data_IF_138174225897
#
_entry.id   IF_138174225897
#
_cell.length_a   1.000
_cell.length_b   1.000
_cell.length_c   1.000
_cell.angle_alpha   90.00
_cell.angle_beta   90.00
_cell.angle_gamma   90.00
#
_symmetry.space_group_name_H-M   'P 1'
#
loop_
_entity.id
_entity.type
_entity.pdbx_description
1 polymer ?
#
# COMPACT_ATOMS: atom_id res chain seq x y z
N UNK A 1 -5.20 -18.89 -18.00
CA UNK A 1 -6.82 -19.37 -18.13
C UNK A 1 -7.17 -20.42 -17.23
N UNK A 2 -7.84 -19.83 -16.38
CA UNK A 2 -8.35 -20.25 -15.10
C UNK A 2 -10.08 -20.91 -15.35
N UNK A 3 -10.02 -21.94 -15.51
CA UNK A 3 -11.57 -22.53 -15.86
C UNK A 3 -12.53 -21.73 -15.02
N UNK A 4 -13.64 -21.16 -15.64
CA UNK A 4 -14.70 -20.82 -15.13
C UNK A 4 -15.84 -22.05 -15.46
N UNK A 5 -16.08 -23.03 -14.54
CA UNK A 5 -17.04 -23.95 -14.86
C UNK A 5 -18.35 -23.52 -15.15
N UNK A 6 -19.25 -23.56 -16.03
CA UNK A 6 -20.77 -23.59 -15.92
C UNK A 6 -21.50 -24.76 -15.56
N UNK A 7 -22.17 -24.87 -14.30
CA UNK A 7 -23.10 -26.08 -14.17
C UNK A 7 -24.35 -25.54 -14.90
N UNK A 8 -24.11 -26.52 -16.31
CA UNK A 8 -25.77 -26.62 -17.40
C UNK A 8 -25.37 -27.80 -17.79
N UNK A 9 -26.22 -28.97 -16.79
CA UNK A 9 -26.74 -29.80 -17.38
C UNK A 9 -27.87 -30.80 -17.52
N UNK A 10 -28.85 -30.42 -16.96
CA UNK A 10 -29.80 -30.97 -17.02
C UNK A 10 -31.10 -30.34 -17.30
N UNK A 11 -32.20 -30.87 -18.18
CA UNK A 11 -33.44 -30.41 -18.64
C UNK A 11 -34.91 -30.30 -17.90
N UNK A 12 -35.37 -29.26 -18.20
CA UNK A 12 -36.92 -29.47 -17.51
C UNK A 12 -37.40 -28.42 -16.41
N UNK A 13 -37.72 -26.94 -16.44
CA UNK A 13 -38.60 -26.35 -15.77
C UNK A 13 -37.77 -26.03 -14.44
N UNK A 14 -37.74 -25.10 -14.08
CA UNK A 14 -38.30 -24.52 -12.55
C UNK A 14 -36.68 -23.37 -12.13
N UNK A 15 -37.31 -22.24 -12.19
CA UNK A 15 -36.61 -20.76 -11.35
C UNK A 15 -35.05 -21.14 -11.33
N UNK A 16 -34.16 -20.32 -12.28
CA UNK A 16 -32.88 -19.98 -12.37
C UNK A 16 -32.56 -19.30 -11.36
N UNK A 17 -32.61 -19.08 -9.96
CA UNK A 17 -31.49 -18.58 -8.71
C UNK A 17 -30.59 -19.03 -8.73
N UNK A 18 -29.76 -19.17 -10.10
CA UNK A 18 -27.98 -19.70 -9.89
C UNK A 18 -27.17 -19.11 -8.89
N UNK A 19 -27.08 -18.79 -7.67
CA UNK A 19 -26.17 -18.28 -6.50
C UNK A 19 -24.64 -18.55 -7.26
N UNK A 20 -24.15 -17.96 -7.88
CA UNK A 20 -22.61 -17.81 -8.42
C UNK A 20 -21.96 -17.54 -7.39
N UNK A 21 -20.76 -18.54 -6.53
CA UNK A 21 -19.70 -18.11 -6.28
C UNK A 21 -18.75 -17.41 -6.85
N UNK A 22 -18.03 -15.89 -6.82
CA UNK A 22 -17.62 -15.07 -7.34
C UNK A 22 -16.18 -15.47 -7.17
N UNK A 23 -15.17 -14.53 -8.22
CA UNK A 23 -14.06 -15.08 -8.23
C UNK A 23 -13.71 -15.12 -6.33
N UNK A 24 -12.53 -15.80 -6.38
CA UNK A 24 -11.66 -15.89 -5.23
C UNK A 24 -10.10 -15.34 -5.67
N UNK A 25 -10.04 -13.80 -4.90
CA UNK A 25 -9.23 -13.18 -4.60
C UNK A 25 -8.29 -13.44 -3.24
N UNK A 26 -6.88 -12.92 -3.61
CA UNK A 26 -5.83 -13.50 -2.79
C UNK A 26 -6.31 -12.07 -1.85
N UNK A 27 -6.40 -12.04 -0.61
CA UNK A 27 -5.92 -10.57 -0.17
C UNK A 27 -4.88 -11.07 1.04
N UNK A 28 -4.01 -10.31 1.16
CA UNK A 28 -3.45 -10.42 2.70
C UNK A 28 -4.19 -9.48 3.83
N UNK A 29 -4.34 -10.48 4.36
CA UNK A 29 -5.17 -10.44 5.86
C UNK A 29 -4.00 -10.18 6.98
N UNK A 30 -4.23 -8.40 7.87
CA UNK A 30 -3.43 -8.31 9.38
C UNK A 30 -4.44 -9.23 10.57
N UNK A 31 -3.74 -10.43 11.02
CA UNK A 31 -3.79 -10.95 11.76
C UNK A 31 -4.21 -10.02 13.57
N UNK A 32 -4.65 -10.53 13.99
CA UNK A 32 -5.03 -9.35 15.50
C UNK A 32 -3.46 -9.62 16.20
N UNK A 33 -2.62 -10.87 16.04
CA UNK A 33 -1.31 -11.03 16.38
C UNK A 33 -0.19 -10.71 15.77
N UNK A 34 -0.58 -9.66 14.98
CA UNK A 34 0.68 -8.86 14.07
C UNK A 34 1.17 -10.01 12.84
N UNK A 35 0.54 -11.28 12.48
CA UNK A 35 1.22 -11.89 11.60
C UNK A 35 0.46 -11.71 10.56
N UNK A 36 1.39 -11.53 9.43
CA UNK A 36 0.54 -12.23 8.12
C UNK A 36 0.08 -13.06 7.73
N UNK A 37 -1.43 -13.15 7.12
CA UNK A 37 -1.73 -14.75 6.62
C UNK A 37 -2.10 -14.07 5.16
N UNK A 38 -2.41 -15.56 4.63
CA UNK A 38 -2.67 -15.25 3.14
C UNK A 38 -4.09 -15.88 3.13
N UNK A 39 -5.52 -15.21 3.61
CA UNK A 39 -6.72 -15.30 3.65
C UNK A 39 -6.85 -15.23 1.78
N UNK A 40 -7.62 -16.66 1.33
CA UNK A 40 -8.52 -16.82 0.07
C UNK A 40 -10.16 -16.17 0.80
N UNK A 41 -10.15 -14.94 0.61
CA UNK A 41 -11.52 -14.86 0.15
C UNK A 41 -12.18 -14.50 -1.00
N UNK A 42 -13.62 -15.14 -1.01
CA UNK A 42 -14.30 -15.36 -2.19
C UNK A 42 -15.87 -14.00 -1.70
N UNK A 43 -15.70 -13.35 -2.85
CA UNK A 43 -16.60 -12.40 -2.65
C UNK A 43 -18.00 -13.13 -3.15
N UNK A 44 -19.26 -13.02 -2.72
CA UNK A 44 -20.74 -13.68 -3.70
C UNK A 44 -20.92 -12.63 -4.51
N UNK A 45 -21.02 -12.22 -5.47
CA UNK A 45 -21.32 -11.16 -6.49
C UNK A 45 -22.71 -10.89 -6.42
N UNK A 46 -23.52 -11.82 -5.90
CA UNK A 46 -25.03 -11.70 -6.27
C UNK A 46 -25.44 -12.59 -7.03
N UNK A 47 -26.76 -12.96 -7.56
CA UNK A 47 -27.82 -12.62 -8.03
C UNK A 47 -27.72 -12.18 -9.63
N UNK A 48 -27.49 -13.14 -10.65
CA UNK A 48 -27.26 -12.57 -11.98
C UNK A 48 -27.84 -12.98 -13.00
N UNK A 49 -29.07 -12.78 -14.36
CA UNK A 49 -29.31 -13.13 -15.30
C UNK A 49 -28.59 -13.86 -16.27
N UNK A 50 -27.25 -13.05 -16.40
CA UNK A 50 -26.39 -13.60 -17.72
C UNK A 50 -25.42 -13.26 -17.46
N UNK A 51 -24.95 -14.36 -17.65
CA UNK A 51 -23.06 -14.98 -17.83
C UNK A 51 -22.26 -13.63 -17.92
N UNK A 52 -22.82 -12.50 -18.36
CA UNK A 52 -22.03 -11.56 -19.58
C UNK A 52 -22.25 -10.32 -18.37
N UNK A 53 -23.33 -10.22 -17.58
CA UNK A 53 -23.15 -9.36 -16.45
C UNK A 53 -22.87 -10.10 -15.31
N UNK A 54 -22.14 -10.92 -14.83
CA UNK A 54 -21.25 -11.75 -13.92
C UNK A 54 -20.13 -11.50 -14.45
N UNK A 55 -19.86 -11.56 -15.37
CA UNK A 55 -18.19 -11.13 -16.15
C UNK A 55 -17.57 -9.33 -15.74
N UNK A 56 -18.78 -8.29 -16.33
CA UNK A 56 -18.50 -7.20 -16.00
C UNK A 56 -18.74 -6.99 -14.23
N UNK A 57 -19.42 -7.84 -13.50
CA UNK A 57 -19.24 -7.48 -12.03
C UNK A 57 -18.45 -8.05 -11.33
N UNK A 58 -17.57 -8.89 -11.73
CA UNK A 58 -16.36 -9.69 -11.47
C UNK A 58 -15.48 -8.79 -11.92
N UNK A 59 -15.45 -8.44 -13.52
CA UNK A 59 -14.24 -7.25 -13.78
C UNK A 59 -14.23 -6.21 -13.11
N UNK A 60 -15.16 -5.56 -12.83
CA UNK A 60 -15.77 -4.15 -11.71
C UNK A 60 -15.02 -4.53 -10.55
N UNK A 61 -15.65 -5.60 -9.98
CA UNK A 61 -14.80 -5.84 -8.37
C UNK A 61 -13.69 -6.38 -8.59
N UNK A 62 -12.84 -6.69 -8.97
CA UNK A 62 -11.29 -7.58 -9.75
C UNK A 62 -10.83 -6.04 -9.99
N UNK A 63 -11.20 -4.89 -10.52
CA UNK A 63 -10.65 -3.36 -11.06
C UNK A 63 -10.48 -2.97 -9.47
N UNK A 64 -11.45 -2.72 -8.49
CA UNK A 64 -11.30 -2.36 -7.25
C UNK A 64 -10.83 -2.88 -6.34
N UNK A 65 -10.21 -3.72 -6.35
CA UNK A 65 -9.67 -5.31 -5.67
C UNK A 65 -8.23 -4.72 -6.06
N UNK A 66 -7.92 -4.61 -7.64
CA UNK A 66 -6.14 -4.49 -8.27
C UNK A 66 -6.23 -2.85 -8.10
N UNK A 67 -7.49 -2.29 -8.28
CA UNK A 67 -7.04 -0.93 -7.60
C UNK A 67 -6.27 -0.50 -6.04
N UNK A 68 -6.65 -1.32 -5.25
CA UNK A 68 -6.31 -1.54 -4.31
C UNK A 68 -4.95 -2.31 -4.08
N UNK A 69 -3.91 -3.26 -5.42
CA UNK A 69 -3.07 -3.37 -5.36
C UNK A 69 -1.96 -2.44 -6.10
N UNK A 70 -2.35 -1.16 -5.96
CA UNK A 70 -0.77 -0.81 -5.76
C UNK A 70 -0.09 -1.02 -4.09
N UNK A 71 -0.84 -1.58 -3.45
CA UNK A 71 -0.50 -2.41 -1.84
C UNK A 71 0.88 -2.90 -2.47
N UNK A 72 1.03 -3.76 -2.93
CA UNK A 72 2.33 -4.28 -3.13
C UNK A 72 4.08 -3.67 -3.31
N UNK A 73 4.30 -2.25 -3.48
CA UNK A 73 5.37 -1.58 -3.45
C UNK A 73 4.69 -0.75 -1.88
N UNK A 74 3.82 -0.27 -1.18
CA UNK A 74 3.19 0.04 -0.40
C UNK A 74 3.17 -0.72 1.30
N UNK A 75 3.34 -1.82 0.79
CA UNK A 75 3.64 -2.78 1.97
C UNK A 75 5.00 -2.91 2.34
N UNK A 76 6.06 -1.78 2.61
CA UNK A 76 7.40 -1.65 2.80
C UNK A 76 7.27 -0.40 4.17
N UNK A 77 8.46 -0.68 4.71
CA UNK A 77 8.45 0.38 6.13
C UNK A 77 9.00 1.59 5.27
N UNK A 78 8.99 2.54 5.94
CA UNK A 78 10.30 4.05 5.66
C UNK A 78 11.30 3.49 5.65
N UNK A 79 12.07 2.32 6.75
CA UNK A 79 13.35 1.91 6.15
C UNK A 79 13.75 1.46 5.74
N UNK A 80 12.63 0.32 4.76
CA UNK A 80 13.18 -0.16 3.95
C UNK A 80 12.89 0.15 2.54
N UNK A 81 12.37 1.22 2.11
CA UNK A 81 12.09 2.14 1.31
C UNK A 81 12.86 2.92 0.90
N UNK A 82 13.71 3.52 1.92
CA UNK A 82 15.25 4.24 2.07
C UNK A 82 16.38 3.49 1.83
N UNK A 83 16.51 2.25 2.13
CA UNK A 83 17.31 1.16 1.85
C UNK A 83 17.57 0.59 0.62
N UNK A 84 16.47 0.35 0.21
CA UNK A 84 16.17 -0.19 -1.10
C UNK A 84 15.85 0.25 -2.37
N UNK A 85 15.31 2.03 -2.45
CA UNK A 85 15.30 2.65 -3.59
C UNK A 85 16.14 3.91 -3.30
N UNK A 86 15.69 4.90 -2.12
CA UNK A 86 16.12 6.24 -1.85
C UNK A 86 17.61 6.04 -2.17
N UNK A 87 18.38 5.33 -0.88
CA UNK A 87 19.77 5.49 -0.51
C UNK A 87 20.39 5.47 -2.18
N UNK A 88 20.27 3.72 -3.13
CA UNK A 88 20.93 3.30 -3.73
C UNK A 88 20.42 4.03 -5.19
N UNK A 89 19.55 4.99 -5.64
CA UNK A 89 18.66 5.55 -7.01
C UNK A 89 18.97 6.86 -6.96
N UNK A 90 18.32 7.93 -5.01
CA UNK A 90 18.11 8.49 -5.68
C UNK A 90 19.40 10.05 -4.89
N UNK A 91 19.83 8.99 -3.97
CA UNK A 91 20.94 9.62 -3.09
C UNK A 91 22.70 10.60 -4.39
N UNK A 92 22.78 9.14 -5.51
CA UNK A 92 23.86 9.79 -6.30
C UNK A 92 23.69 10.73 -7.06
N UNK A 93 22.64 10.76 -7.44
CA UNK A 93 22.07 11.69 -7.90
C UNK A 93 21.70 12.74 -7.55
N UNK A 94 21.61 13.22 -6.23
CA UNK A 94 21.81 14.75 -5.34
C UNK A 94 23.29 15.12 -5.58
N UNK A 95 23.70 16.51 -5.02
CA UNK A 95 24.55 17.10 -4.70
C UNK A 95 25.03 16.56 -3.48
N UNK A 96 26.38 15.71 -3.76
CA UNK A 96 27.36 15.40 -2.22
C UNK A 96 26.93 15.61 -1.27
N UNK A 97 26.84 17.22 -0.54
CA UNK A 97 26.45 17.87 0.58
C UNK A 97 24.73 17.52 0.87
N UNK A 98 24.11 17.67 -0.21
CA UNK A 98 22.66 17.33 0.41
C UNK A 98 22.23 16.20 0.45
N UNK A 99 23.09 15.06 -0.63
CA UNK A 99 22.61 13.69 0.23
C UNK A 99 23.39 13.00 1.37
N UNK A 100 24.22 13.62 1.60
CA UNK A 100 24.77 13.65 3.17
C UNK A 100 24.06 14.46 4.54
N UNK A 101 23.17 15.62 4.03
CA UNK A 101 22.50 15.78 5.08
C UNK A 101 21.41 14.80 5.26
N UNK A 102 20.79 14.86 4.18
CA UNK A 102 19.67 13.92 3.65
C UNK A 102 19.77 12.42 4.66
N UNK A 103 20.58 11.39 4.47
CA UNK A 103 21.12 10.42 5.49
C UNK A 103 21.14 10.95 6.90
N UNK A 104 21.64 12.14 6.84
CA UNK A 104 22.06 12.52 8.52
C UNK A 104 20.89 12.55 8.76
N UNK A 105 20.07 13.37 8.60
CA UNK A 105 18.34 13.67 8.90
C UNK A 105 17.52 12.53 9.24
N UNK A 106 17.60 11.45 8.03
CA UNK A 106 17.17 10.44 7.94
C UNK A 106 17.23 9.37 9.22
N UNK A 107 18.74 8.94 9.47
CA UNK A 107 19.31 7.98 10.47
C UNK A 107 18.82 9.06 11.54
N UNK A 108 19.03 10.20 12.02
CA UNK A 108 19.22 10.52 13.22
C UNK A 108 18.24 11.00 14.08
N UNK A 109 16.80 11.39 12.97
CA UNK A 109 15.61 11.30 13.29
C UNK A 109 13.84 10.85 12.79
N UNK A 110 14.47 10.44 11.39
CA UNK A 110 13.17 9.96 10.92
C UNK A 110 13.25 8.27 11.16
N UNK A 111 14.42 8.19 10.96
CA UNK A 111 14.59 6.34 11.85
C UNK A 111 13.95 6.14 12.84
N UNK A 112 14.70 6.45 13.41
CA UNK A 112 13.64 6.59 14.88
C UNK A 112 12.59 6.82 15.23
N UNK A 113 12.10 7.34 14.87
CA UNK A 113 10.62 7.88 14.84
C UNK A 113 9.40 7.02 13.59
N UNK A 114 9.59 7.18 12.60
CA UNK A 114 8.78 6.23 11.50
C UNK A 114 9.24 5.51 11.25
N UNK A 115 10.23 4.94 10.88
CA UNK A 115 11.37 3.70 10.10
C UNK A 115 10.21 2.69 10.07
N UNK A 116 9.79 2.72 11.56
CA UNK A 116 8.91 0.95 11.72
C UNK A 116 7.81 1.21 11.04
N UNK A 117 6.95 2.57 10.79
CA UNK A 117 5.68 2.55 9.73
C UNK A 117 5.73 2.35 8.61
N UNK A 118 4.70 1.28 7.79
CA UNK A 118 4.37 1.57 6.61
C UNK A 118 4.23 2.57 6.00
N UNK A 119 4.50 2.87 4.59
CA UNK A 119 4.66 4.13 3.72
C UNK A 119 3.41 4.94 3.54
N UNK A 120 2.65 3.76 3.61
CA UNK A 120 1.18 4.01 3.56
C UNK A 120 0.64 4.74 4.68
N UNK A 121 1.07 4.01 6.25
CA UNK A 121 0.91 4.57 6.97
C UNK A 121 1.36 6.16 7.99
N UNK A 122 2.63 6.54 6.71
CA UNK A 122 2.87 8.13 7.27
C UNK A 122 1.94 8.84 6.56
N UNK A 123 1.17 9.22 7.96
CA UNK A 123 -0.01 10.59 7.47
C UNK A 123 1.20 11.73 7.90
N UNK A 124 -0.12 13.25 7.90
CA UNK A 124 0.80 14.37 8.37
C UNK A 124 0.62 14.62 9.85
N UNK A 125 -0.35 13.86 10.25
CA UNK A 125 -0.20 14.08 11.71
C UNK A 125 1.24 13.28 11.88
N UNK A 126 1.84 12.41 11.77
CA UNK A 126 3.34 11.66 12.34
C UNK A 126 4.36 12.74 12.29
N UNK A 127 4.49 12.87 10.88
CA UNK A 127 5.30 14.03 10.60
C UNK A 127 5.06 15.28 11.95
N UNK A 128 3.37 16.25 12.03
CA UNK A 128 3.50 17.13 13.22
C UNK A 128 4.11 16.47 14.70
N UNK A 129 3.82 15.42 14.88
CA UNK A 129 4.28 14.71 16.11
C UNK A 129 5.22 14.76 16.15
N UNK A 130 6.54 14.49 15.50
CA UNK A 130 7.98 14.19 15.20
C UNK A 130 8.51 15.63 14.93
N UNK A 131 7.72 16.82 14.13
CA UNK A 131 8.50 18.17 14.50
C UNK A 131 7.89 18.45 16.05
N UNK A 132 7.05 18.15 16.26
CA UNK A 132 6.88 18.96 18.03
C UNK A 132 7.72 18.41 18.94
N UNK A 133 7.78 17.03 18.78
CA UNK A 133 9.04 16.22 20.23
C UNK A 133 9.97 16.72 19.55
N UNK A 134 10.86 16.95 18.30
CA UNK A 134 11.90 17.44 18.46
C UNK A 134 12.13 19.15 18.57
N UNK A 135 11.19 19.83 18.24
CA UNK A 135 10.79 21.51 19.00
C UNK A 135 11.09 21.37 20.36
N UNK A 136 10.12 20.53 21.31
CA UNK A 136 10.38 20.01 22.55
C UNK A 136 11.79 20.28 22.99
N UNK A 137 12.76 19.88 22.37
CA UNK A 137 14.18 19.07 22.78
C UNK A 137 15.00 19.83 22.03
N UNK A 138 13.87 21.34 21.75
CA UNK A 138 15.24 22.71 21.26
C UNK A 138 15.86 22.58 20.13
N UNK A 139 15.80 21.77 19.57
CA UNK A 139 16.26 21.56 18.03
C UNK A 139 16.01 23.12 17.28
N UNK A 140 17.36 23.32 16.13
CA UNK A 140 16.96 24.69 15.88
C UNK A 140 15.80 24.51 14.38
N UNK A 141 14.79 25.68 14.11
CA UNK A 141 14.12 25.70 13.29
C UNK A 141 14.84 24.96 11.84
N UNK A 142 15.75 25.74 11.64
CA UNK A 142 16.42 25.35 10.23
C UNK A 142 16.62 23.93 10.51
N UNK A 143 17.45 22.87 11.18
CA UNK A 143 16.93 21.43 11.14
C UNK A 143 15.76 20.79 11.38
N UNK A 144 14.37 21.34 11.72
CA UNK A 144 13.12 20.78 11.74
C UNK A 144 12.80 20.86 10.22
N UNK A 145 13.31 22.15 9.45
CA UNK A 145 13.11 22.23 8.05
C UNK A 145 14.23 21.32 7.28
N UNK A 146 14.76 20.93 7.55
CA UNK A 146 15.63 19.61 6.82
C UNK A 146 14.96 18.75 6.76
N UNK A 147 14.44 17.79 8.22
CA UNK A 147 14.00 16.91 8.44
C UNK A 147 12.34 16.67 7.68
N UNK A 148 11.68 18.10 7.32
CA UNK A 148 10.46 18.04 6.75
C UNK A 148 11.08 18.11 5.31
N UNK A 149 11.88 18.93 4.81
CA UNK A 149 12.67 18.86 3.26
C UNK A 149 12.41 17.03 2.64
N UNK A 150 13.63 16.37 3.62
CA UNK A 150 14.05 15.06 3.70
C UNK A 150 12.72 14.39 3.35
N UNK A 151 11.71 14.40 4.45
CA UNK A 151 10.49 13.86 4.33
C UNK A 151 9.71 14.00 2.91
N UNK A 152 9.38 15.27 2.37
CA UNK A 152 8.65 15.90 1.46
C UNK A 152 9.44 14.84 0.39
N UNK A 153 10.93 15.02 0.10
CA UNK A 153 11.19 14.01 -0.98
C UNK A 153 11.16 13.01 -1.28
N UNK A 154 11.37 12.08 0.13
CA UNK A 154 11.65 11.19 0.39
C UNK A 154 9.79 10.47 -0.63
N UNK A 155 8.84 11.04 0.24
CA UNK A 155 7.56 11.12 0.23
C UNK A 155 7.05 11.33 -1.92
N UNK A 156 7.61 12.39 -2.21
CA UNK A 156 7.21 12.93 -3.75
C UNK A 156 7.92 11.61 -4.83
N UNK A 157 9.49 10.95 -4.45
CA UNK A 157 9.48 9.88 -5.07
C UNK A 157 8.84 8.40 -4.35
N UNK A 158 8.28 8.69 -3.80
CA UNK A 158 7.16 7.24 -3.37
C UNK A 158 6.38 7.66 -4.08
N UNK A 159 5.53 8.88 -4.33
CA UNK A 159 4.69 8.82 -5.01
C UNK A 159 4.61 9.01 -6.77
N UNK A 160 5.96 9.34 -7.24
CA UNK A 160 6.84 8.93 -8.64
C UNK A 160 6.24 7.51 -9.01
N UNK A 161 7.13 6.57 -7.92
CA UNK A 161 7.04 5.60 -8.13
C UNK A 161 5.91 4.42 -8.79
N UNK A 162 5.07 4.93 -7.87
CA UNK A 162 3.68 4.61 -7.06
C UNK A 162 2.25 4.22 -8.05
#
# INVERSE_FOLDING_TARGET
MEDIYPCCAAPWRWSFSCKLTGPRYRENALSTDGKFRRAHRAVVLGQFSTAREVRRAAEIQMRKVSSGNLSARIDMTLTQFWALHFDPDILPMLKPNTGRLYTLMFKRHIEPSLGHLMLRAVGREHIQRLVAAKQQMKYSRQTLGHIRSTLEKIFSVAQQWG
#
